data_IF_087867287892
#
_entry.id   IF_087867287892
#
_cell.length_a   1.000
_cell.length_b   1.000
_cell.length_c   1.000
_cell.angle_alpha   90.00
_cell.angle_beta   90.00
_cell.angle_gamma   90.00
#
_symmetry.space_group_name_H-M   'P 1'
#
loop_
_entity.id
_entity.type
_entity.pdbx_description
1 polymer ?
#
# COMPACT_ATOMS: atom_id res chain seq x y z
N UNK A 1 -15.68 -9.20 -0.40
CA UNK A 1 -14.98 -9.88 -1.30
C UNK A 1 -14.16 -11.27 -0.47
N UNK A 2 -15.08 -12.39 -0.43
CA UNK A 2 -14.16 -13.70 -0.27
C UNK A 2 -13.30 -13.87 -1.12
N UNK A 3 -12.22 -13.16 -1.58
CA UNK A 3 -11.07 -13.10 -2.26
C UNK A 3 -10.10 -14.17 -1.90
N UNK A 4 -8.77 -14.07 -2.72
CA UNK A 4 -7.65 -14.46 -2.00
C UNK A 4 -7.39 -14.35 -0.62
N UNK A 5 -5.69 -14.10 -0.34
CA UNK A 5 -5.07 -14.45 0.58
C UNK A 5 -5.52 -12.82 1.59
N UNK A 6 -5.83 -11.85 1.44
CA UNK A 6 -6.11 -10.90 1.67
C UNK A 6 -7.79 -10.49 1.67
N UNK A 7 -8.55 -10.49 2.40
CA UNK A 7 -10.11 -10.58 2.43
C UNK A 7 -10.63 -9.19 3.59
N UNK A 8 -9.66 -8.39 3.56
CA UNK A 8 -10.04 -7.18 4.69
C UNK A 8 -9.78 -5.47 3.60
N UNK A 9 -10.53 -4.89 4.52
CA UNK A 9 -10.30 -3.53 4.02
C UNK A 9 -9.95 -2.16 4.55
N UNK A 10 -9.06 -1.74 3.89
CA UNK A 10 -7.69 -0.91 4.84
C UNK A 10 -8.47 0.39 5.39
N UNK A 11 -10.09 0.65 4.71
CA UNK A 11 -10.93 2.00 4.44
C UNK A 11 -11.60 1.98 5.78
N UNK A 12 -11.95 0.20 5.97
CA UNK A 12 -12.94 0.07 7.26
C UNK A 12 -12.89 0.55 8.65
N UNK A 13 -13.47 1.47 9.23
CA UNK A 13 -13.46 2.01 10.43
C UNK A 13 -13.35 0.61 11.22
N UNK A 14 -14.34 -0.30 10.93
CA UNK A 14 -14.41 -1.31 12.41
C UNK A 14 -13.11 -2.30 12.26
N UNK A 15 -12.17 -2.67 11.39
CA UNK A 15 -11.22 -3.18 10.71
C UNK A 15 -10.07 -2.37 11.34
N UNK A 16 -9.72 -1.08 11.16
CA UNK A 16 -8.70 -0.31 11.62
C UNK A 16 -9.22 -0.40 13.18
N UNK A 17 -10.08 -0.04 13.67
CA UNK A 17 -10.14 -0.29 14.86
C UNK A 17 -9.86 -1.51 15.79
N UNK A 18 -10.08 -2.58 14.70
CA UNK A 18 -9.67 -3.96 15.40
C UNK A 18 -8.26 -4.44 15.75
N UNK A 19 -7.55 -3.60 14.59
CA UNK A 19 -6.16 -3.36 14.13
C UNK A 19 -5.73 -2.77 15.40
N UNK A 20 -5.80 -1.42 15.32
CA UNK A 20 -5.78 -0.49 16.48
C UNK A 20 -5.59 -1.24 17.89
N UNK A 21 -6.80 -1.87 18.85
CA UNK A 21 -6.58 -2.51 19.87
C UNK A 21 -5.54 -3.52 19.83
N UNK A 22 -5.62 -4.46 18.63
CA UNK A 22 -4.61 -5.71 18.64
C UNK A 22 -3.02 -5.14 19.11
N UNK A 23 -2.63 -4.16 17.88
CA UNK A 23 -1.12 -3.39 18.30
C UNK A 23 -1.34 -2.68 19.52
N UNK A 24 -1.97 -1.82 20.14
CA UNK A 24 -2.21 -1.82 21.22
C UNK A 24 -1.45 -2.85 22.52
N UNK A 25 -2.57 -3.41 22.17
CA UNK A 25 -2.47 -4.94 23.38
C UNK A 25 -0.76 -5.66 23.37
N UNK A 26 -0.02 -5.92 22.05
CA UNK A 26 0.90 -6.39 21.69
C UNK A 26 2.01 -5.15 22.04
N UNK A 27 1.63 -4.11 22.53
CA UNK A 27 2.73 -2.99 22.72
C UNK A 27 2.68 -3.04 24.24
N UNK A 28 1.36 -3.05 24.45
CA UNK A 28 1.33 -3.54 26.62
C UNK A 28 2.39 -4.38 27.18
N UNK A 29 2.21 -5.49 25.79
CA UNK A 29 2.77 -6.76 26.69
C UNK A 29 4.11 -6.88 26.80
N UNK A 30 5.20 -6.40 25.40
CA UNK A 30 5.98 -6.55 25.19
C UNK A 30 7.08 -5.56 24.47
N UNK A 31 6.34 -4.21 25.14
CA UNK A 31 7.68 -2.85 24.72
C UNK A 31 8.83 -3.38 25.42
N UNK A 32 8.54 -3.60 27.17
CA UNK A 32 9.43 -3.62 27.34
C UNK A 32 10.63 -4.88 27.72
N UNK A 33 10.29 -5.72 27.05
CA UNK A 33 10.72 -6.95 26.70
C UNK A 33 12.31 -6.96 26.13
N UNK A 34 13.26 -7.26 26.73
CA UNK A 34 14.68 -7.21 25.83
C UNK A 34 14.99 -7.88 24.68
N UNK A 35 14.10 -8.94 24.40
CA UNK A 35 14.28 -9.72 23.18
C UNK A 35 13.84 -8.95 22.02
N UNK A 36 12.54 -7.70 22.31
CA UNK A 36 12.22 -7.73 21.05
C UNK A 36 12.96 -5.90 20.46
N UNK A 37 13.67 -6.24 19.60
CA UNK A 37 14.21 -4.92 18.64
C UNK A 37 13.81 -4.66 18.12
N UNK A 38 12.76 -4.59 17.49
CA UNK A 38 12.18 -4.33 16.49
C UNK A 38 10.23 -4.59 16.25
N UNK A 39 9.40 -4.05 15.70
CA UNK A 39 8.16 -4.51 15.32
C UNK A 39 8.25 -4.93 13.47
N UNK A 40 7.63 -5.57 13.04
CA UNK A 40 7.16 -6.24 11.78
C UNK A 40 5.85 -5.66 12.06
N UNK A 41 5.68 -4.42 10.97
CA UNK A 41 3.85 -4.20 11.24
C UNK A 41 3.08 -5.21 10.23
N UNK A 42 2.16 -6.15 10.22
CA UNK A 42 1.66 -6.75 9.36
C UNK A 42 2.55 -7.37 8.39
N UNK A 43 2.15 -8.44 7.27
CA UNK A 43 2.41 -9.02 6.22
C UNK A 43 2.21 -9.10 4.96
N UNK A 44 3.35 -8.37 4.10
CA UNK A 44 3.07 -8.63 2.34
C UNK A 44 1.85 -8.26 2.16
N UNK A 45 1.98 -6.23 2.62
CA UNK A 45 0.07 -4.97 2.28
C UNK A 45 0.38 -5.68 1.07
N UNK A 46 -1.07 -5.87 0.37
CA UNK A 46 -1.43 -6.27 -1.40
C UNK A 46 -2.78 -6.35 -1.02
N UNK A 47 -3.12 -6.58 -2.35
CA UNK A 47 -4.82 -6.22 -2.61
C UNK A 47 -5.21 -4.77 -3.25
N UNK A 48 -6.38 -5.21 -3.57
CA UNK A 48 -7.49 -4.07 -3.86
C UNK A 48 -8.81 -3.94 -3.27
N UNK A 49 -9.70 -3.27 -2.47
CA UNK A 49 -10.63 -3.31 -2.25
C UNK A 49 -11.61 -2.08 -2.63
N UNK A 50 -12.50 -2.80 -3.81
CA UNK A 50 -13.39 -1.91 -4.56
C UNK A 50 -14.89 -1.90 -3.97
N UNK A 51 -15.17 -1.92 -2.50
CA UNK A 51 -16.27 -1.52 -1.51
C UNK A 51 -16.59 -0.03 -1.57
N UNK A 52 -17.74 0.09 -1.19
CA UNK A 52 -18.60 1.31 -1.30
C UNK A 52 -17.56 2.72 -0.51
N UNK A 53 -16.95 1.94 0.93
CA UNK A 53 -16.04 2.80 1.66
C UNK A 53 -14.82 3.46 0.49
N UNK A 54 -14.48 2.58 -0.41
CA UNK A 54 -12.97 2.28 -0.82
C UNK A 54 -13.27 3.54 -2.00
N UNK A 55 -14.46 3.36 -2.61
CA UNK A 55 -15.26 4.27 -3.72
C UNK A 55 -15.30 5.38 -3.28
N UNK A 56 -16.02 5.72 -2.10
CA UNK A 56 -15.88 7.16 -1.61
C UNK A 56 -14.79 7.78 -1.14
N UNK A 57 -13.81 7.16 -0.69
CA UNK A 57 -12.64 7.18 -0.05
C UNK A 57 -11.65 7.94 -1.43
N UNK A 58 -11.91 7.08 -2.55
CA UNK A 58 -11.26 6.87 -4.04
C UNK A 58 -11.65 8.75 -4.28
N UNK A 59 -13.11 8.85 -4.79
CA UNK A 59 -13.53 10.47 -4.97
C UNK A 59 -13.14 11.11 -4.13
N UNK A 60 -13.18 11.57 -3.24
CA UNK A 60 -12.25 12.25 -1.67
C UNK A 60 -10.97 12.58 -2.06
N UNK A 61 -10.35 11.53 -2.37
CA UNK A 61 -8.70 11.52 -3.11
C UNK A 61 -8.57 12.19 -4.25
N UNK A 62 -9.20 12.20 -5.18
CA UNK A 62 -9.40 12.46 -6.76
C UNK A 62 -10.10 14.26 -6.43
N UNK A 63 -11.21 14.27 -5.75
CA UNK A 63 -11.37 15.73 -5.57
C UNK A 63 -10.44 16.19 -5.32
N UNK A 64 -9.86 15.83 -4.24
CA UNK A 64 -8.41 17.03 -3.23
C UNK A 64 -7.49 16.76 -4.29
N UNK A 65 -6.96 15.91 -5.01
CA UNK A 65 -6.15 16.56 -6.14
C UNK A 65 -6.37 17.03 -7.17
N UNK A 66 -7.28 16.90 -7.85
CA UNK A 66 -7.45 17.94 -9.04
C UNK A 66 -8.80 19.17 -8.92
N UNK A 67 -9.22 19.14 -7.78
CA UNK A 67 -9.98 20.60 -7.09
C UNK A 67 -10.72 20.62 -8.18
N UNK A 68 -11.18 20.93 -9.21
CA UNK A 68 -12.47 21.09 -10.29
C UNK A 68 -12.59 19.38 -11.42
N UNK A 69 -13.55 19.61 -11.64
CA UNK A 69 -14.08 18.62 -12.56
C UNK A 69 -13.66 18.57 -14.11
N UNK A 70 -13.73 19.74 -14.51
CA UNK A 70 -12.66 20.20 -15.61
C UNK A 70 -11.52 19.88 -15.70
N UNK A 71 -10.49 19.97 -14.54
CA UNK A 71 -9.49 19.77 -14.36
C UNK A 71 -8.74 18.39 -14.65
N UNK A 72 -10.08 17.15 -13.99
CA UNK A 72 -9.93 15.84 -13.89
C UNK A 72 -9.96 15.52 -15.06
N UNK A 73 -11.43 15.90 -16.01
CA UNK A 73 -11.39 15.54 -17.36
C UNK A 73 -10.51 15.46 -18.59
N UNK A 74 -9.62 17.07 -18.31
CA UNK A 74 -8.43 17.02 -19.06
C UNK A 74 -7.19 16.43 -18.89
N UNK A 75 -7.27 16.12 -17.58
CA UNK A 75 -5.47 15.46 -17.15
C UNK A 75 -6.28 13.31 -17.79
N UNK A 76 -7.29 13.47 -17.05
CA UNK A 76 -7.41 11.85 -17.52
C UNK A 76 -7.85 11.56 -18.99
N UNK A 77 -8.12 13.13 -19.81
CA UNK A 77 -8.24 12.57 -21.21
C UNK A 77 -10.06 12.16 -21.86
N UNK A 78 -10.81 12.43 -20.62
CA UNK A 78 -12.16 11.65 -21.02
C UNK A 78 -12.78 11.68 -21.95
N UNK A 79 -12.76 12.49 -22.73
CA UNK A 79 -12.91 12.97 -24.08
C UNK A 79 -13.33 11.76 -24.89
N UNK A 80 -11.92 11.36 -24.53
CA UNK A 80 -11.78 9.93 -25.83
C UNK A 80 -13.07 8.81 -25.33
N UNK A 81 -13.38 8.85 -26.44
CA UNK A 81 -14.97 7.70 -26.48
C UNK A 81 -15.95 8.45 -25.38
N UNK A 82 -15.93 9.25 -25.19
CA UNK A 82 -16.88 10.16 -24.35
C UNK A 82 -17.62 9.37 -23.03
N UNK A 83 -16.32 9.48 -22.19
CA UNK A 83 -15.94 8.96 -21.02
C UNK A 83 -16.40 10.50 -19.92
N UNK A 84 -16.41 11.60 -20.66
CA UNK A 84 -16.48 12.70 -19.67
C UNK A 84 -17.42 12.72 -18.32
N UNK A 85 -16.81 13.37 -17.25
CA UNK A 85 -17.63 13.31 -16.06
C UNK A 85 -18.51 14.39 -15.78
N UNK A 86 -19.49 14.39 -15.12
CA UNK A 86 -20.15 15.63 -15.41
C UNK A 86 -20.70 15.72 -13.82
N UNK A 87 -19.90 15.03 -12.92
CA UNK A 87 -19.82 14.97 -11.10
C UNK A 87 -18.85 14.22 -10.75
N UNK A 88 -18.26 14.44 -9.46
CA UNK A 88 -17.25 13.11 -9.34
C UNK A 88 -18.28 12.24 -8.13
N UNK A 89 -19.44 12.11 -8.26
CA UNK A 89 -20.16 10.87 -7.76
C UNK A 89 -19.78 10.03 -8.93
N UNK A 90 -20.23 10.55 -9.74
CA UNK A 90 -19.62 9.39 -11.59
C UNK A 90 -18.02 8.43 -11.20
N UNK A 91 -17.33 9.02 -10.56
CA UNK A 91 -15.98 8.69 -10.65
C UNK A 91 -16.04 7.17 -9.75
N UNK A 92 -15.58 5.85 -10.25
CA UNK A 92 -15.67 4.70 -9.45
C UNK A 92 -13.99 4.13 -9.90
N UNK A 93 -13.93 3.49 -8.98
CA UNK A 93 -12.78 2.44 -8.97
C UNK A 93 -12.52 1.84 -10.70
N UNK A 94 -10.77 1.82 -11.01
CA UNK A 94 -11.26 0.65 -12.40
C UNK A 94 -11.85 -0.53 -12.18
N UNK A 95 -13.06 -0.71 -13.00
CA UNK A 95 -13.92 -1.98 -13.01
C UNK A 95 -12.64 -3.41 -13.83
N UNK A 96 -13.16 -4.38 -12.77
CA UNK A 96 -12.00 -6.02 -12.91
C UNK A 96 -12.51 -6.10 -14.51
N UNK A 97 -13.45 -5.70 -15.16
CA UNK A 97 -14.27 -6.13 -16.55
C UNK A 97 -13.17 -4.62 -17.48
N UNK A 98 -12.32 -4.35 -16.72
CA UNK A 98 -11.35 -3.05 -17.59
C UNK A 98 -12.31 -1.63 -18.66
N UNK A 99 -11.94 -1.21 -17.92
CA UNK A 99 -11.95 0.28 -18.78
C UNK A 99 -10.27 0.56 -19.18
N UNK A 100 -9.92 -0.48 -19.86
CA UNK A 100 -8.19 -0.04 -20.13
C UNK A 100 -8.18 1.61 -21.17
N UNK A 101 -9.71 2.02 -21.43
CA UNK A 101 -9.09 3.26 -21.88
C UNK A 101 -9.28 4.81 -21.24
N UNK A 102 -9.49 4.89 -20.36
CA UNK A 102 -8.60 5.35 -18.98
C UNK A 102 -7.93 5.41 -18.11
N UNK A 103 -6.69 5.58 -18.74
CA UNK A 103 -4.75 5.35 -17.86
C UNK A 103 -4.85 6.46 -16.92
N UNK A 104 -5.49 7.50 -16.45
CA UNK A 104 -5.69 8.62 -15.77
C UNK A 104 -6.03 7.83 -14.66
N UNK A 105 -7.19 7.13 -14.94
CA UNK A 105 -8.17 6.66 -13.60
C UNK A 105 -7.38 4.98 -12.94
N UNK A 106 -6.78 4.26 -14.11
CA UNK A 106 -5.97 3.17 -13.82
C UNK A 106 -4.75 3.75 -12.78
N UNK A 107 -4.00 4.87 -13.22
CA UNK A 107 -2.58 4.90 -12.46
C UNK A 107 -3.07 5.87 -11.06
N UNK A 108 -4.62 6.31 -11.26
CA UNK A 108 -4.76 7.22 -10.10
C UNK A 108 -5.07 6.70 -9.02
N UNK A 109 -6.15 5.07 -9.68
CA UNK A 109 -6.51 4.57 -8.80
C UNK A 109 -4.95 3.83 -7.51
N UNK A 110 -4.14 3.41 -8.75
CA UNK A 110 -2.67 2.79 -8.21
C UNK A 110 -2.19 3.77 -7.14
N UNK A 111 -2.28 4.72 -7.35
CA UNK A 111 -1.96 5.49 -6.27
C UNK A 111 -2.36 5.86 -4.94
N UNK A 112 -4.03 6.05 -5.25
CA UNK A 112 -4.65 6.22 -3.84
C UNK A 112 -4.32 4.52 -3.16
N UNK A 113 -4.47 3.49 -3.81
CA UNK A 113 -4.35 2.37 -3.01
C UNK A 113 -2.88 2.18 -2.17
N UNK A 114 -1.93 2.76 -2.88
CA UNK A 114 -0.60 3.09 -2.18
C UNK A 114 -0.70 4.04 -0.45
N UNK A 115 -1.54 5.34 -1.14
CA UNK A 115 -1.47 6.29 -0.32
C UNK A 115 -2.41 5.78 0.78
N UNK A 116 -3.71 4.66 0.54
CA UNK A 116 -4.84 4.43 1.69
C UNK A 116 -3.97 3.81 2.37
N UNK A 117 -2.89 2.52 1.68
CA UNK A 117 -1.70 1.30 2.43
C UNK A 117 -0.58 2.09 3.37
N UNK A 118 -0.07 2.98 2.88
CA UNK A 118 0.74 4.21 3.91
C UNK A 118 0.01 4.49 5.14
N UNK A 119 -1.44 4.69 4.83
CA UNK A 119 -1.70 5.78 6.19
C UNK A 119 -2.23 4.47 6.60
N UNK A 120 -2.89 3.34 6.28
CA UNK A 120 -3.05 2.69 7.12
C UNK A 120 -2.35 1.76 7.78
N UNK A 121 -0.62 1.95 7.80
CA UNK A 121 0.47 1.24 8.44
C UNK A 121 0.87 2.29 9.13
N UNK A 122 0.71 3.46 8.63
CA UNK A 122 0.83 4.61 9.94
C UNK A 122 -0.18 4.79 11.22
N UNK A 123 -1.21 4.37 11.01
CA UNK A 123 -2.32 3.76 11.49
C UNK A 123 -1.83 2.63 12.61
N UNK A 124 -1.45 2.03 11.72
CA UNK A 124 -0.91 0.52 13.05
C UNK A 124 0.49 0.99 13.81
N UNK A 125 1.16 1.85 13.27
CA UNK A 125 2.46 2.25 14.11
C UNK A 125 2.24 3.13 14.97
N UNK A 126 0.85 3.71 14.89
CA UNK A 126 0.65 4.56 15.74
C UNK A 126 0.39 3.87 17.03
N UNK A 127 -0.35 3.26 16.47
CA UNK A 127 -1.44 2.33 17.63
C UNK A 127 -0.10 1.58 18.80
N UNK A 128 1.02 1.58 18.28
CA UNK A 128 2.33 0.59 19.18
C UNK A 128 2.78 2.15 20.15
N UNK A 129 2.91 3.13 18.81
CA UNK A 129 3.80 4.42 19.93
C UNK A 129 2.40 5.02 20.77
N UNK A 130 1.55 5.13 20.05
CA UNK A 130 0.50 5.55 21.36
C UNK A 130 0.51 4.67 22.72
N UNK A 131 0.78 3.26 22.71
CA UNK A 131 0.85 2.23 24.21
C UNK A 131 2.06 2.57 24.49
N UNK A 132 3.47 3.65 23.98
CA UNK A 132 4.42 3.46 24.60
C UNK A 132 5.83 2.56 24.07
N UNK A 133 5.69 2.01 23.30
CA UNK A 133 7.06 1.32 22.31
C UNK A 133 7.64 2.37 21.46
N UNK A 134 8.93 1.92 22.20
CA UNK A 134 10.13 2.98 20.81
C UNK A 134 10.80 2.28 19.68
N UNK A 135 10.64 0.95 20.12
CA UNK A 135 11.67 0.07 19.05
C UNK A 135 11.43 0.28 17.37
N UNK A 136 11.76 0.49 16.68
CA UNK A 136 11.96 0.75 15.48
C UNK A 136 11.14 -0.24 14.79
N UNK A 137 10.48 -0.04 13.51
CA UNK A 137 9.35 -0.54 12.93
C UNK A 137 9.34 -0.67 11.47
N UNK A 138 9.29 -1.67 10.98
CA UNK A 138 9.52 -2.44 9.32
C UNK A 138 7.69 -2.66 8.94
N UNK A 139 8.05 -3.19 7.79
CA UNK A 139 6.84 -3.78 7.06
C UNK A 139 7.63 -4.69 6.13
N UNK A 140 7.39 -5.97 5.78
CA UNK A 140 8.06 -6.68 4.33
C UNK A 140 7.58 -6.18 3.10
N UNK A 141 8.49 -5.92 2.11
CA UNK A 141 8.19 -5.61 0.73
C UNK A 141 8.48 -6.76 -0.36
N UNK A 142 7.75 -6.60 -1.09
CA UNK A 142 7.50 -7.76 -2.19
C UNK A 142 8.27 -7.33 -3.06
N UNK A 143 8.97 -8.12 -3.48
CA UNK A 143 10.21 -7.78 -4.70
C UNK A 143 10.28 -7.30 -5.62
N UNK A 144 9.29 -7.56 -6.83
CA UNK A 144 8.81 -7.02 -8.24
C UNK A 144 7.15 -6.65 -7.71
N UNK A 145 7.26 -6.70 -6.67
CA UNK A 145 5.49 -6.55 -6.70
C UNK A 145 4.99 -4.95 -6.82
N UNK A 146 4.39 -5.03 -8.17
CA UNK A 146 3.52 -3.55 -9.07
C UNK A 146 2.40 -2.50 -8.45
N UNK A 147 1.60 -3.35 -7.18
CA UNK A 147 0.89 -2.96 -7.07
C UNK A 147 0.81 -1.68 -6.06
N UNK A 148 2.20 -1.77 -5.19
CA UNK A 148 2.24 -0.25 -4.31
C UNK A 148 3.67 0.40 -4.61
N UNK A 149 3.61 1.14 -4.65
CA UNK A 149 4.99 2.56 -5.23
C UNK A 149 5.08 2.50 -3.40
N UNK A 150 6.34 1.71 -3.00
CA UNK A 150 7.24 1.57 -1.86
C UNK A 150 7.94 3.14 -1.51
N UNK A 151 8.51 4.03 -2.44
CA UNK A 151 8.50 5.06 -1.92
C UNK A 151 7.88 6.14 -0.81
N UNK A 152 7.01 5.41 -0.89
CA UNK A 152 5.63 6.42 -0.03
C UNK A 152 5.58 5.70 1.24
N UNK A 153 6.14 4.19 1.50
CA UNK A 153 6.61 3.98 3.22
C UNK A 153 8.14 4.47 3.61
N UNK A 154 8.58 5.14 2.90
CA UNK A 154 9.90 6.06 3.15
C UNK A 154 9.82 6.59 4.49
N UNK A 155 8.45 7.49 4.67
CA UNK A 155 8.40 8.57 5.68
C UNK A 155 7.38 8.18 6.71
N UNK A 156 7.01 6.48 6.79
CA UNK A 156 6.03 5.60 7.49
C UNK A 156 7.33 4.94 8.27
N UNK A 157 7.74 4.25 7.71
CA UNK A 157 8.96 3.00 8.75
C UNK A 157 10.18 3.73 9.01
N UNK A 158 10.63 2.78 9.82
CA UNK A 158 11.93 3.44 10.23
C UNK A 158 13.40 2.17 10.06
N UNK A 159 12.96 1.48 9.02
CA UNK A 159 14.00 0.85 8.17
C UNK A 159 13.24 0.05 7.45
N UNK A 160 13.98 -0.25 6.08
CA UNK A 160 13.23 -0.76 5.18
C UNK A 160 13.70 -2.58 4.86
N UNK A 161 12.94 -3.58 5.43
CA UNK A 161 13.05 -5.18 5.16
C UNK A 161 12.04 -5.67 3.76
N UNK A 162 12.43 -6.16 3.12
CA UNK A 162 11.81 -7.26 2.31
C UNK A 162 11.92 -8.38 2.01
N UNK A 163 10.79 -9.09 1.42
CA UNK A 163 11.05 -10.45 0.97
C UNK A 163 11.81 -11.60 -0.19
N UNK A 164 12.78 -12.09 0.61
CA UNK A 164 13.99 -12.54 -0.51
C UNK A 164 13.87 -13.82 0.04
N UNK A 165 13.60 -14.85 -1.19
CA UNK A 165 13.59 -16.43 -1.63
C UNK A 165 14.38 -17.12 -2.08
N UNK A 166 16.04 -16.96 -1.85
CA UNK A 166 16.99 -17.93 -3.09
C UNK A 166 16.96 -19.52 -2.59
N UNK A 167 16.59 -19.86 -4.11
CA UNK A 167 16.73 -21.21 -4.17
C UNK A 167 17.68 -21.64 -4.39
N UNK A 168 18.72 -21.88 -3.62
CA UNK A 168 20.04 -22.98 -3.57
C UNK A 168 20.58 -24.07 -4.06
N UNK A 169 19.24 -24.98 -3.81
CA UNK A 169 19.22 -26.39 -3.99
C UNK A 169 18.40 -26.80 -5.21
N UNK A 170 17.72 -25.88 -6.30
CA UNK A 170 17.00 -26.34 -7.35
C UNK A 170 17.81 -25.84 -8.47
N UNK A 171 17.36 -26.83 -9.33
CA UNK A 171 17.95 -26.77 -10.84
C UNK A 171 18.11 -25.28 -11.19
N UNK A 172 19.09 -25.37 -12.24
CA UNK A 172 19.70 -24.03 -12.89
C UNK A 172 19.00 -22.83 -13.28
N UNK A 173 17.22 -23.20 -13.07
CA UNK A 173 16.71 -21.75 -13.49
C UNK A 173 16.10 -21.22 -12.30
N UNK A 174 16.52 -21.43 -10.90
CA UNK A 174 16.09 -20.88 -9.68
C UNK A 174 17.08 -19.58 -9.51
N UNK A 175 16.11 -18.83 -8.45
CA UNK A 175 17.01 -17.93 -8.34
C UNK A 175 18.45 -17.60 -7.92
N UNK A 176 19.80 -17.13 -8.58
CA UNK A 176 20.68 -17.37 -8.27
C UNK A 176 21.00 -16.59 -7.37
N UNK A 177 22.18 -16.39 -6.89
CA UNK A 177 23.71 -15.30 -6.28
C UNK A 177 23.35 -14.03 -6.76
N UNK A 178 23.04 -13.87 -8.48
CA UNK A 178 23.61 -12.64 -8.80
C UNK A 178 21.95 -12.35 -9.12
N UNK A 179 20.80 -12.75 -9.03
CA UNK A 179 19.32 -12.32 -9.29
C UNK A 179 18.92 -11.52 -7.22
N UNK A 180 19.98 -12.36 -6.58
CA UNK A 180 19.35 -11.85 -5.17
C UNK A 180 20.09 -10.06 -5.04
N UNK A 181 21.55 -10.52 -5.69
CA UNK A 181 22.24 -9.47 -5.64
C UNK A 181 21.71 -8.48 -5.96
N UNK A 182 21.09 -8.50 -7.69
CA UNK A 182 20.67 -7.01 -8.03
C UNK A 182 19.54 -6.75 -7.57
N UNK A 183 18.72 -7.87 -6.78
CA UNK A 183 17.50 -7.43 -6.39
C UNK A 183 17.91 -5.97 -5.02
N UNK A 184 19.09 -7.10 -4.29
CA UNK A 184 19.20 -6.19 -2.86
C UNK A 184 19.94 -4.61 -3.63
N UNK A 185 20.65 -4.82 -4.79
CA UNK A 185 21.03 -3.47 -5.38
C UNK A 185 20.02 -2.21 -5.78
N UNK A 186 19.14 -3.03 -6.33
CA UNK A 186 17.92 -2.12 -7.02
C UNK A 186 16.80 -1.81 -5.90
N UNK A 187 16.51 -2.75 -4.42
CA UNK A 187 16.34 -2.11 -3.13
C UNK A 187 17.38 -0.60 -2.52
N UNK A 188 18.60 -0.83 -2.59
CA UNK A 188 19.42 0.64 -1.98
C UNK A 188 19.17 1.73 -3.07
N UNK A 189 19.32 1.18 -4.93
CA UNK A 189 18.85 3.16 -4.91
C UNK A 189 17.33 3.09 -5.13
N UNK A 190 16.32 2.66 -5.07
CA UNK A 190 15.16 2.89 -5.38
C UNK A 190 14.29 3.03 -4.54
N UNK A 191 14.55 2.65 -3.04
CA UNK A 191 13.57 2.00 -1.69
C UNK A 191 14.75 3.19 -0.71
N UNK A 192 15.76 2.72 -0.44
CA UNK A 192 16.60 3.44 0.88
C UNK A 192 17.40 4.55 0.77
N UNK A 193 17.20 4.97 -0.77
CA UNK A 193 18.10 6.74 -0.87
C UNK A 193 16.93 6.97 -1.86
N UNK A 194 15.82 7.52 -0.87
CA UNK A 194 15.55 8.50 -2.31
C UNK A 194 16.36 10.44 -2.42
N UNK A 195 16.66 10.06 -3.81
CA UNK A 195 17.24 11.28 -4.22
C UNK A 195 16.18 12.56 -4.20
#
# INVERSE_FOLDING_TARGET
LYGERHKHCYTSPVYREKTRIINTKLAEMFKDHPGVIAWHISNEYSGECHCPLCQEAFRGWVKKKYGTLERLNRVWNTGFWSHTYQSFDQVESPSPKGDFSLHGLNLDWKRFVTDQTADFVKWEIKALRDAGAEQPSTINMMYNFTGLNYYKFADVIDFVSWDNYPTWHKEAETVTAMDTGMQHDLSLIHISEPT
#
